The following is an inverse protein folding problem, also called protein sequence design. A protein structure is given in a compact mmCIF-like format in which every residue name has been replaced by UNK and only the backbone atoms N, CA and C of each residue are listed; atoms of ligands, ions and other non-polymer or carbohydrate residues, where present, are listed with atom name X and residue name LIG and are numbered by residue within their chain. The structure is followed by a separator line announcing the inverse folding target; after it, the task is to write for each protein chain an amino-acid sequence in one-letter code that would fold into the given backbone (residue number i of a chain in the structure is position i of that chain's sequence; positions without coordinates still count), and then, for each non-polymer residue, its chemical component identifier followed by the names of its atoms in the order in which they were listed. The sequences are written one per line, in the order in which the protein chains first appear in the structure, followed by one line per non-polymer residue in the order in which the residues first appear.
data_IF_125585546116
#
_entry.id   IF_125585546116
#
_cell.length_a   1.000
_cell.length_b   1.000
_cell.length_c   1.000
_cell.angle_alpha   90.00
_cell.angle_beta   90.00
_cell.angle_gamma   90.00
#
_symmetry.space_group_name_H-M   'P 1'
#
loop_
_entity.id
_entity.type
_entity.pdbx_description
1 polymer ?
#
# COMPACT_ATOMS: atom_id res chain seq x y z
N UNK A 1 -1.25 -19.68 -8.06
CA UNK A 1 -1.26 -19.50 -6.73
C UNK A 1 -2.05 -18.53 -6.06
N UNK A 2 -1.72 -17.15 -6.00
CA UNK A 2 -2.53 -15.75 -5.47
C UNK A 2 -3.83 -15.82 -5.40
N UNK A 3 -4.33 -16.52 -6.29
CA UNK A 3 -6.14 -16.51 -6.34
C UNK A 3 -6.43 -17.44 -4.91
N UNK A 4 -5.72 -18.35 -5.13
CA UNK A 4 -5.60 -19.08 -3.59
C UNK A 4 -5.43 -19.25 -2.63
N UNK A 5 -4.45 -17.91 -2.82
CA UNK A 5 -4.21 -17.22 -1.47
C UNK A 5 -5.50 -15.96 -1.00
N UNK A 6 -6.06 -15.32 -1.80
CA UNK A 6 -6.85 -13.92 -2.16
C UNK A 6 -8.28 -15.18 -1.75
N UNK A 7 -8.60 -16.07 -1.97
CA UNK A 7 -9.66 -16.77 -1.49
C UNK A 7 -9.83 -17.59 -0.21
N UNK A 8 -8.83 -17.51 0.39
CA UNK A 8 -8.52 -17.86 1.62
C UNK A 8 -8.37 -16.40 2.83
N UNK A 9 -8.13 -15.19 2.16
CA UNK A 9 -8.12 -13.85 2.99
C UNK A 9 -9.39 -13.80 4.30
N UNK A 10 -10.76 -14.28 3.50
CA UNK A 10 -11.81 -13.99 4.21
C UNK A 10 -11.47 -15.24 5.92
N UNK A 11 -10.70 -16.37 5.65
CA UNK A 11 -10.85 -17.25 7.07
C UNK A 11 -9.63 -16.61 7.89
N UNK A 12 -8.94 -15.88 7.51
CA UNK A 12 -7.69 -15.08 8.41
C UNK A 12 -8.87 -14.08 8.89
N UNK A 13 -9.34 -13.47 8.12
CA UNK A 13 -10.39 -12.43 9.25
C UNK A 13 -11.23 -12.88 9.87
N UNK A 14 -11.54 -13.62 9.69
CA UNK A 14 -12.96 -14.59 10.52
C UNK A 14 -12.00 -15.00 11.66
N UNK A 15 -10.38 -15.59 11.43
CA UNK A 15 -9.60 -16.01 12.77
C UNK A 15 -8.96 -14.56 13.93
N UNK A 16 -8.72 -13.67 12.76
CA UNK A 16 -8.49 -12.51 13.62
C UNK A 16 -9.55 -11.69 14.25
N UNK A 17 -10.64 -11.96 13.76
CA UNK A 17 -12.41 -10.94 14.58
C UNK A 17 -12.85 -12.16 16.02
N UNK A 18 -12.16 -12.94 15.89
CA UNK A 18 -12.26 -14.00 16.95
C UNK A 18 -11.24 -13.44 18.17
N UNK A 19 -9.71 -12.81 18.01
CA UNK A 19 -9.31 -12.45 18.82
C UNK A 19 -9.81 -11.82 19.31
N UNK A 20 -9.91 -11.69 21.16
CA UNK A 20 -10.97 -10.27 21.82
C UNK A 20 -10.02 -9.65 21.74
N UNK A 21 -9.15 -8.73 21.22
CA UNK A 21 -8.11 -7.35 20.94
C UNK A 21 -8.93 -6.74 19.92
N UNK A 22 -9.31 -7.70 19.07
CA UNK A 22 -9.62 -7.13 17.38
C UNK A 22 -11.11 -6.84 17.69
N UNK A 23 -11.21 -5.46 17.34
CA UNK A 23 -13.07 -5.12 17.43
C UNK A 23 -13.60 -5.39 15.54
N UNK A 24 -12.69 -5.43 15.04
CA UNK A 24 -13.08 -5.72 13.39
C UNK A 24 -11.95 -5.86 12.48
N UNK A 25 -11.94 -6.87 11.42
CA UNK A 25 -10.78 -6.39 10.55
C UNK A 25 -11.67 -6.55 9.17
N UNK A 26 -11.06 -5.35 8.03
CA UNK A 26 -11.37 -5.44 7.16
C UNK A 26 -10.25 -5.33 6.29
N UNK A 27 -10.17 -6.77 5.12
CA UNK A 27 -9.55 -6.58 3.84
C UNK A 27 -9.85 -5.43 2.72
N UNK A 28 -8.96 -5.20 2.65
CA UNK A 28 -9.08 -4.46 1.10
C UNK A 28 -8.83 -4.93 -0.21
N UNK A 29 -10.25 -4.95 -0.92
CA UNK A 29 -10.66 -5.58 -1.99
C UNK A 29 -9.70 -5.88 -3.01
N UNK A 30 -8.82 -4.93 -2.95
CA UNK A 30 -7.15 -4.99 -4.44
C UNK A 30 -6.39 -5.28 -3.96
N UNK A 31 -5.54 -6.63 -4.39
CA UNK A 31 -3.77 -6.61 -4.19
C UNK A 31 -3.21 -5.76 -5.18
N UNK A 32 -1.47 -5.58 -4.85
CA UNK A 32 -1.35 -4.57 -5.28
C UNK A 32 0.22 -5.75 -5.61
N UNK A 33 1.19 -5.33 -6.79
CA UNK A 33 2.35 -6.03 -6.71
C UNK A 33 3.46 -5.82 -5.73
N UNK A 34 4.62 -6.55 -5.62
CA UNK A 34 5.17 -6.35 -4.16
C UNK A 34 6.03 -4.79 -4.76
N UNK A 35 6.82 -4.42 -4.11
CA UNK A 35 7.23 -3.06 -4.06
C UNK A 35 8.61 -3.29 -4.80
N UNK A 36 8.87 -1.96 -5.66
CA UNK A 36 9.91 -2.50 -6.88
C UNK A 36 11.53 -3.18 -6.39
N UNK A 37 11.55 -2.33 -5.17
CA UNK A 37 12.69 -2.48 -4.25
C UNK A 37 13.06 -4.08 -3.32
N UNK A 38 11.97 -4.81 -3.58
CA UNK A 38 11.74 -6.49 -3.01
C UNK A 38 12.37 -7.25 -3.97
N UNK A 39 12.48 -7.32 -4.78
CA UNK A 39 13.16 -8.12 -6.28
C UNK A 39 11.89 -9.14 -6.18
N UNK A 40 10.74 -9.09 -6.30
CA UNK A 40 10.03 -10.06 -6.06
C UNK A 40 8.90 -9.78 -7.02
N UNK A 41 9.02 -9.59 -8.66
CA UNK A 41 7.86 -9.84 -9.41
C UNK A 41 6.69 -10.61 -9.56
N UNK A 42 6.50 -11.49 -8.72
CA UNK A 42 5.29 -11.91 -8.95
C UNK A 42 4.62 -12.28 -7.43
N UNK A 43 5.10 -11.46 -6.58
CA UNK A 43 4.85 -11.41 -5.57
C UNK A 43 3.62 -10.33 -5.56
N UNK A 44 2.68 -10.58 -5.11
CA UNK A 44 0.85 -9.99 -4.80
C UNK A 44 0.65 -9.41 -2.84
N UNK A 45 0.19 -8.21 -2.86
CA UNK A 45 0.18 -7.84 -1.62
C UNK A 45 -1.17 -7.74 -1.24
N UNK A 46 -1.69 -7.68 -0.37
CA UNK A 46 -3.08 -7.86 0.59
C UNK A 46 -3.01 -6.56 1.53
N UNK A 47 -4.02 -5.78 2.18
CA UNK A 47 -3.84 -5.43 3.16
C UNK A 47 -5.19 -5.59 3.98
N UNK A 48 -4.85 -6.03 5.25
CA UNK A 48 -6.10 -6.13 6.29
C UNK A 48 -6.09 -4.83 6.79
N UNK A 49 -7.26 -3.98 7.32
CA UNK A 49 -7.41 -2.97 8.15
C UNK A 49 -7.40 -3.60 9.67
N UNK A 50 -7.34 -3.09 10.79
CA UNK A 50 -7.88 -3.65 12.00
C UNK A 50 -8.21 -2.56 12.83
N UNK A 51 -9.25 -2.41 13.71
CA UNK A 51 -9.87 -1.72 14.66
C UNK A 51 -9.60 -2.67 15.88
N UNK A 52 -8.47 -1.58 16.93
CA UNK A 52 -8.09 -2.84 18.08
C UNK A 52 -9.30 -2.15 19.21
N UNK A 53 -9.67 -2.59 20.47
CA UNK A 53 -10.53 -2.82 21.20
C UNK A 53 -9.45 -2.22 22.44
N UNK A 54 -9.85 -0.67 22.25
CA UNK A 54 -9.17 0.04 23.26
C UNK A 54 -9.38 -0.36 24.39
N UNK A 55 -8.57 -0.46 25.52
CA UNK A 55 -8.82 -0.62 27.15
C UNK A 55 -8.83 0.79 27.39
N UNK A 56 -9.47 0.71 28.71
CA UNK A 56 -9.99 2.40 29.23
C UNK A 56 -8.61 2.98 29.49
N UNK A 57 -7.37 1.92 29.83
CA UNK A 57 -6.32 2.73 30.29
C UNK A 57 -4.98 2.81 29.10
N UNK A 58 -4.77 4.16 29.02
CA UNK A 58 -3.43 4.23 27.84
C UNK A 58 -2.29 3.39 27.46
N UNK A 59 -2.34 1.77 28.06
CA UNK A 59 -1.55 0.86 27.87
C UNK A 59 -1.36 0.95 26.67
N UNK A 60 -0.27 0.84 25.85
CA UNK A 60 -0.02 -0.09 24.97
C UNK A 60 -0.27 -1.47 24.69
N UNK A 61 -1.17 -1.94 24.06
CA UNK A 61 -1.77 -2.84 23.89
C UNK A 61 -0.48 -3.88 22.92
N UNK A 62 -0.05 -4.35 23.48
CA UNK A 62 0.90 -5.12 22.13
C UNK A 62 0.28 -6.52 21.88
N UNK A 63 -0.73 -6.40 20.92
CA UNK A 63 -1.64 -8.00 20.41
C UNK A 63 -0.49 -8.56 19.55
N UNK A 64 -0.55 -9.83 20.13
CA UNK A 64 0.17 -10.85 19.66
C UNK A 64 -0.54 -11.99 18.49
N UNK A 65 -0.81 -11.47 17.35
CA UNK A 65 -1.29 -12.70 16.16
C UNK A 65 -0.57 -13.47 15.36
N UNK A 66 0.30 -13.99 16.30
CA UNK A 66 0.81 -15.21 16.17
C UNK A 66 0.39 -16.47 15.77
N UNK A 67 -0.39 -16.94 16.24
CA UNK A 67 -1.71 -18.10 16.64
C UNK A 67 -2.60 -17.58 15.45
N UNK A 68 -3.38 -16.46 14.88
CA UNK A 68 -4.03 -16.50 13.45
C UNK A 68 -3.19 -16.79 12.40
N UNK A 69 -2.27 -15.94 12.03
CA UNK A 69 -1.30 -15.69 11.11
C UNK A 69 -0.37 -17.10 11.14
N UNK A 70 0.16 -18.33 12.07
CA UNK A 70 0.43 -19.31 11.68
C UNK A 70 -0.39 -20.49 11.16
N UNK A 71 -1.73 -19.93 12.20
CA UNK A 71 -2.91 -21.03 11.37
C UNK A 71 -3.14 -21.10 9.97
N UNK A 72 -3.34 -19.58 9.64
CA UNK A 72 -3.41 -19.42 7.81
C UNK A 72 -2.76 -19.72 7.54
N UNK A 73 -1.06 -19.62 7.44
CA UNK A 73 0.07 -20.16 6.79
C UNK A 73 -0.01 -21.46 6.96
N UNK A 74 -0.59 -22.23 7.84
CA UNK A 74 -0.61 -24.05 7.82
C UNK A 74 -1.75 -24.35 7.10
N UNK A 75 -2.88 -23.45 6.84
CA UNK A 75 -4.15 -23.60 6.00
C UNK A 75 -3.96 -23.48 4.40
N UNK A 76 -2.77 -22.34 4.28
CA UNK A 76 -2.42 -22.35 2.69
C UNK A 76 -1.06 -23.03 2.01
N UNK A 77 -0.49 -23.40 2.83
CA UNK A 77 0.84 -23.71 2.45
C UNK A 77 1.01 -25.32 2.59
N UNK A 78 0.28 -25.40 3.71
CA UNK A 78 0.22 -27.34 4.46
C UNK A 78 -0.89 -27.96 3.63
N UNK A 79 -2.31 -27.22 3.85
CA UNK A 79 -3.32 -28.10 3.83
C UNK A 79 -3.83 -27.73 2.61
N UNK A 80 -3.05 -26.97 1.52
CA UNK A 80 -3.37 -27.21 -0.02
C UNK A 80 -3.32 -28.58 -0.90
N UNK A 81 -4.39 -28.65 -0.91
CA UNK A 81 -4.35 -30.31 -1.54
C UNK A 81 -4.54 -30.64 -3.14
N UNK A 82 -4.00 -31.24 -4.28
CA UNK A 82 -3.94 -31.80 -5.52
C UNK A 82 -3.33 -30.31 -6.50
N UNK A 83 -3.93 -30.14 -7.25
CA UNK A 83 -2.99 -29.35 -8.86
C UNK A 83 -2.40 -27.57 -7.97
N UNK A 84 -2.53 -27.39 -6.90
CA UNK A 84 -2.27 -25.95 -6.42
C UNK A 84 -0.79 -26.41 -5.77
N UNK A 85 -0.16 -27.53 -5.73
CA UNK A 85 0.74 -27.71 -5.30
C UNK A 85 2.46 -27.04 -6.17
N UNK A 86 2.33 -25.32 -6.50
CA UNK A 86 3.36 -24.74 -6.76
C UNK A 86 4.35 -24.63 -6.30
N UNK A 87 5.51 -24.80 -6.64
CA UNK A 87 7.13 -24.91 -6.11
C UNK A 87 7.27 -23.40 -5.59
N UNK A 88 8.26 -23.19 -4.13
CA UNK A 88 8.72 -21.71 -4.06
C UNK A 88 7.93 -20.50 -3.57
N UNK A 89 6.56 -21.71 -3.31
CA UNK A 89 5.32 -20.81 -2.42
C UNK A 89 6.22 -20.18 -1.13
N UNK A 90 5.92 -18.87 -0.88
CA UNK A 90 5.88 -18.28 0.09
C UNK A 90 5.32 -17.22 0.82
N UNK A 91 4.86 -17.33 1.57
CA UNK A 91 3.48 -16.09 2.59
C UNK A 91 4.33 -15.54 3.58
N UNK A 92 3.94 -14.15 3.69
CA UNK A 92 5.07 -13.11 4.33
C UNK A 92 3.79 -12.23 5.20
N UNK A 93 3.97 -12.25 6.51
CA UNK A 93 3.29 -11.27 7.29
C UNK A 93 3.89 -10.53 8.11
N UNK A 94 3.20 -8.87 7.47
CA UNK A 94 4.07 -7.71 8.53
C UNK A 94 2.96 -6.95 9.14
N UNK A 95 2.91 -6.55 10.26
CA UNK A 95 1.96 -5.42 10.76
C UNK A 95 2.72 -4.46 10.73
N UNK A 96 1.76 -3.72 10.39
CA UNK A 96 2.78 -2.06 10.62
C UNK A 96 1.33 -0.59 11.07
N UNK A 97 1.92 0.11 11.74
CA UNK A 97 1.13 1.03 12.13
C UNK A 97 0.70 1.96 10.97
N UNK A 98 -0.83 2.66 11.20
CA UNK A 98 -0.83 3.32 10.06
C UNK A 98 -0.30 4.56 9.78
N UNK A 99 0.66 5.12 10.33
CA UNK A 99 1.80 6.27 9.99
C UNK A 99 2.62 5.53 9.05
N UNK A 100 2.85 4.26 8.84
CA UNK A 100 4.13 3.76 8.84
C UNK A 100 3.69 2.93 7.20
N UNK A 101 2.22 3.01 6.98
CA UNK A 101 1.34 2.32 5.86
C UNK A 101 1.57 2.47 4.70
N UNK A 102 2.14 4.11 4.74
CA UNK A 102 2.61 5.10 3.21
C UNK A 102 4.05 4.52 2.90
N UNK A 103 4.61 3.51 3.49
CA UNK A 103 6.25 3.15 2.97
C UNK A 103 5.46 2.03 2.14
N UNK A 104 4.31 0.90 2.53
CA UNK A 104 4.10 0.12 2.02
C UNK A 104 3.80 -0.16 0.76
N UNK A 105 2.73 0.87 0.47
CA UNK A 105 1.99 1.43 -0.30
C UNK A 105 3.02 1.49 -2.06
N UNK A 106 1.86 1.05 -3.11
CA UNK A 106 2.40 1.55 -4.31
C UNK A 106 2.15 2.94 -4.88
N UNK A 107 3.68 3.61 -5.26
CA UNK A 107 3.33 4.86 -5.64
C UNK A 107 2.33 5.65 -6.34
N UNK A 108 1.69 4.62 -6.96
CA UNK A 108 0.10 5.59 -7.39
C UNK A 108 -0.75 5.94 -6.71
N UNK A 109 -0.75 4.93 -5.61
CA UNK A 109 -2.06 5.06 -5.14
C UNK A 109 -1.58 6.20 -3.41
N UNK A 110 -0.57 6.44 -3.22
CA UNK A 110 -0.02 7.67 -2.01
C UNK A 110 -0.42 8.96 -3.39
N UNK A 111 0.02 9.21 -4.63
CA UNK A 111 -1.00 10.62 -5.10
C UNK A 111 -1.82 10.53 -5.34
N UNK A 112 -2.56 9.45 -5.34
CA UNK A 112 -4.23 9.41 -5.59
C UNK A 112 -5.11 10.09 -4.58
N UNK A 113 -4.04 9.98 -3.41
CA UNK A 113 -5.26 10.19 -1.86
C UNK A 113 -4.92 11.91 -1.85
N UNK A 114 -3.22 12.33 -2.33
CA UNK A 114 -3.48 13.76 -2.54
C UNK A 114 -4.04 14.55 -2.83
N UNK A 115 -4.19 13.89 -4.62
CA UNK A 115 -5.34 14.63 -5.57
C UNK A 115 -6.63 15.06 -5.39
N UNK A 116 -7.21 13.98 -4.33
CA UNK A 116 -8.67 14.18 -4.14
C UNK A 116 -9.29 15.14 -3.02
N UNK A 117 -7.67 15.74 -2.57
CA UNK A 117 -7.99 17.18 -1.65
C UNK A 117 -8.20 18.54 -2.15
N UNK A 118 -7.79 18.25 -3.75
CA UNK A 118 -7.62 20.20 -4.13
C UNK A 118 -8.73 19.13 -5.25
N UNK A 119 -9.91 19.20 -5.38
CA UNK A 119 -10.96 19.79 -6.32
C UNK A 119 -12.30 20.65 -5.28
N UNK A 120 -12.39 21.72 -4.45
CA UNK A 120 -13.20 22.71 -3.98
C UNK A 120 -12.71 23.65 -5.09
N UNK A 121 -13.76 23.67 -5.88
CA UNK A 121 -13.86 24.45 -7.15
C UNK A 121 -13.49 26.14 -6.09
N UNK A 122 -12.44 26.43 -6.64
CA UNK A 122 -11.98 28.54 -6.95
C UNK A 122 -12.27 28.52 -8.40
N UNK A 123 -13.65 29.41 -8.62
CA UNK A 123 -14.14 30.33 -9.87
C UNK A 123 -12.56 31.05 -9.90
N UNK A 124 -11.88 31.40 -10.97
CA UNK A 124 -11.06 31.81 -11.40
C UNK A 124 -11.40 32.75 -13.05
N UNK A 125 -11.52 33.93 -12.90
CA UNK A 125 -12.52 34.73 -14.48
C UNK A 125 -11.21 33.98 -15.38
N UNK A 126 -11.91 34.39 -16.91
CA UNK A 126 -11.48 34.86 -17.78
C UNK A 126 -10.50 35.53 -17.71
N UNK A 127 -9.12 35.31 -17.72
CA UNK A 127 -8.07 36.38 -18.24
C UNK A 127 -7.24 36.03 -19.32
N UNK A 128 -7.36 36.65 -20.57
CA UNK A 128 -6.69 36.38 -22.19
C UNK A 128 -5.11 36.34 -21.85
N UNK A 129 -4.55 34.90 -23.06
CA UNK A 129 -3.64 34.80 -23.16
C UNK A 129 -2.58 35.77 -23.20
N UNK A 130 -1.11 36.31 -22.35
CA UNK A 130 0.09 37.12 -22.80
C UNK A 130 0.74 36.85 -23.92
N UNK A 131 0.91 37.97 -24.96
CA UNK A 131 1.46 38.04 -26.28
C UNK A 131 3.12 37.75 -26.06
N UNK A 132 3.15 37.19 -27.42
CA UNK A 132 4.66 36.22 -27.93
C UNK A 132 5.63 37.00 -26.91
N UNK A 133 5.80 38.70 -27.18
CA UNK A 133 6.91 39.02 -27.11
C UNK A 133 7.83 38.82 -25.59
N UNK A 134 6.71 38.67 -24.63
CA UNK A 134 7.42 38.28 -23.66
C UNK A 134 8.20 37.40 -23.02
N UNK A 135 8.41 36.39 -23.75
CA UNK A 135 9.02 35.01 -23.69
C UNK A 135 10.10 35.31 -23.74
N UNK A 136 11.19 36.76 -24.47
CA UNK A 136 12.44 36.58 -24.99
C UNK A 136 13.46 36.57 -23.68
N UNK A 137 13.42 37.41 -22.64
CA UNK A 137 13.84 37.54 -21.33
C UNK A 137 14.26 36.34 -20.52
N UNK A 138 14.06 35.47 -20.60
CA UNK A 138 14.16 34.10 -19.46
C UNK A 138 14.53 32.94 -20.06
N UNK A 139 16.14 33.63 -20.29
CA UNK A 139 16.67 32.05 -21.12
C UNK A 139 18.37 32.50 -20.26
N UNK A 140 18.44 31.16 -19.42
CA UNK A 140 19.34 30.75 -18.69
C UNK A 140 20.75 31.24 -19.07
N UNK A 141 22.18 32.13 -18.62
CA UNK A 141 23.59 32.35 -18.94
C UNK A 141 23.82 30.91 -18.97
N UNK A 142 24.13 30.04 -19.59
CA UNK A 142 25.07 29.04 -19.44
C UNK A 142 25.56 28.20 -21.12
N UNK A 143 26.14 29.38 -21.70
CA UNK A 143 26.80 28.66 -23.07
C UNK A 143 27.77 30.16 -23.78
N UNK A 144 28.37 30.38 -22.68
CA UNK A 144 29.60 31.16 -23.79
C UNK A 144 31.21 30.67 -23.89
N UNK A 145 31.32 29.44 -24.44
CA UNK A 145 32.52 28.68 -24.96
C UNK A 145 33.52 30.20 -24.84
N UNK A 146 34.46 29.96 -24.10
CA UNK A 146 35.95 30.23 -24.11
C UNK A 146 36.63 29.41 -24.76
N UNK A 147 37.05 30.12 -26.07
CA UNK A 147 38.15 29.56 -26.40
C UNK A 147 39.09 30.40 -27.41
N UNK A 148 40.16 31.06 -26.60
CA UNK A 148 41.19 31.74 -27.25
C UNK A 148 42.49 30.81 -27.97
N UNK A 149 42.81 31.00 -28.79
CA UNK A 149 43.92 31.06 -29.00
C UNK A 149 44.25 31.70 -30.60
#
# INVERSE_FOLDING_TARGET
WSGFVESKIRHLILSLEKNIYIKFAHPYSKSFPALPLEDRPYAKRWYIGMEINKSDEDTHINIDLNHEILGFQHDVLIRCKGSLNFPGKKLSFLHVKRKDLKNYLPIDIIGRTLKKVKLSETKWSQQSAPDVHTMKNLMPISSQKRKAS
#
